data_IF_902779515441
#
_entry.id   IF_902779515441
#
_cell.length_a   1.000
_cell.length_b   1.000
_cell.length_c   1.000
_cell.angle_alpha   90.00
_cell.angle_beta   90.00
_cell.angle_gamma   90.00
#
_symmetry.space_group_name_H-M   'P 1'
#
loop_
_entity.id
_entity.type
_entity.pdbx_description
1 polymer ?
#
# COMPACT_ATOMS: atom_id res chain seq x y z
N UNK A 1 7.33 -1.04 13.93
CA UNK A 1 8.40 -1.93 13.37
C UNK A 1 10.08 -1.47 14.57
N UNK A 2 11.02 -2.61 14.34
CA UNK A 2 12.18 -2.03 14.86
C UNK A 2 13.13 -1.91 13.06
N UNK A 3 13.36 -0.58 13.35
CA UNK A 3 13.99 -0.37 11.96
C UNK A 3 15.46 -0.45 11.90
N UNK A 4 16.39 -0.70 13.20
CA UNK A 4 17.31 -1.65 13.04
C UNK A 4 17.50 -2.98 12.65
N UNK A 5 16.63 -3.27 12.09
CA UNK A 5 16.92 -5.05 11.21
C UNK A 5 16.32 -4.74 10.10
N UNK A 6 16.72 -5.60 9.03
CA UNK A 6 16.16 -5.25 7.61
C UNK A 6 14.50 -6.27 7.74
N UNK A 7 14.40 -6.96 8.16
CA UNK A 7 12.83 -7.22 8.18
C UNK A 7 11.86 -6.49 9.05
N UNK A 8 12.91 -5.61 9.93
CA UNK A 8 12.11 -4.33 10.38
C UNK A 8 11.68 -3.20 9.28
N UNK A 9 12.67 -2.94 8.63
CA UNK A 9 12.53 -2.33 7.71
C UNK A 9 11.12 -2.26 6.84
N UNK A 10 11.48 -3.88 6.28
CA UNK A 10 10.33 -4.02 5.46
C UNK A 10 8.90 -4.22 5.51
N UNK A 11 8.82 -4.26 7.02
CA UNK A 11 7.72 -4.79 7.61
C UNK A 11 6.94 -3.43 7.76
N UNK A 12 7.85 -2.15 8.03
CA UNK A 12 7.26 -1.16 8.15
C UNK A 12 6.72 -0.39 6.57
N UNK A 13 7.15 -0.79 5.57
CA UNK A 13 6.94 -0.49 4.28
C UNK A 13 5.78 -0.88 3.79
N UNK A 14 5.76 -2.12 4.24
CA UNK A 14 4.21 -3.33 4.12
C UNK A 14 3.50 -2.56 5.18
N UNK A 15 3.28 -2.16 6.18
CA UNK A 15 2.20 -1.61 7.09
C UNK A 15 1.91 -0.39 6.33
N UNK A 16 3.01 0.70 5.97
CA UNK A 16 2.61 2.12 5.48
C UNK A 16 1.92 1.74 4.28
N UNK A 17 1.93 1.41 3.50
CA UNK A 17 1.80 1.36 2.08
C UNK A 17 0.21 0.51 2.05
N UNK A 18 -0.04 -0.42 2.84
CA UNK A 18 -1.35 -0.84 3.68
C UNK A 18 -2.34 0.07 4.00
N UNK A 19 -1.96 0.60 4.47
CA UNK A 19 -2.60 1.50 5.05
C UNK A 19 -2.61 3.12 4.46
N UNK A 20 -1.73 3.98 4.17
CA UNK A 20 -1.69 4.94 2.85
C UNK A 20 -2.60 4.54 1.72
N UNK A 21 -2.99 3.41 0.87
CA UNK A 21 -3.46 2.96 -0.01
C UNK A 21 -4.67 2.38 0.10
N UNK A 22 -5.36 1.64 0.72
CA UNK A 22 -6.28 0.86 1.38
C UNK A 22 -6.20 -0.56 0.34
N UNK A 23 -4.71 -0.44 0.01
CA UNK A 23 -4.56 -1.46 -1.17
C UNK A 23 -5.02 -3.00 -0.84
N UNK A 24 -5.56 -4.04 -1.49
CA UNK A 24 -5.40 -5.51 -0.94
C UNK A 24 -4.24 -6.26 -1.12
N UNK A 25 -4.43 -6.91 -0.17
CA UNK A 25 -3.03 -7.57 -0.22
C UNK A 25 -2.47 -8.81 -1.44
N UNK A 26 -3.36 -8.87 -2.23
CA UNK A 26 -2.68 -9.44 -3.39
C UNK A 26 -2.49 -8.34 -4.27
N UNK A 27 -2.66 -7.43 -4.36
CA UNK A 27 -2.45 -5.58 -5.06
C UNK A 27 -1.00 -5.45 -4.17
N UNK A 28 -0.47 -5.54 -2.95
CA UNK A 28 0.56 -5.06 -1.90
C UNK A 28 1.61 -6.08 -3.42
N UNK A 29 1.23 -7.17 -2.89
CA UNK A 29 2.11 -8.55 -3.08
C UNK A 29 2.82 -8.25 -4.42
N UNK A 30 1.62 -8.14 -5.52
CA UNK A 30 2.01 -8.00 -6.87
C UNK A 30 2.40 -6.36 -7.37
N UNK A 31 2.46 -6.27 -6.38
CA UNK A 31 3.30 -4.33 -6.92
C UNK A 31 4.96 -4.66 -7.24
N UNK A 32 5.25 -4.02 -8.61
CA UNK A 32 6.54 -3.44 -8.92
C UNK A 32 7.18 -2.45 -8.86
N UNK A 33 8.27 -2.14 -9.09
CA UNK A 33 9.31 -0.83 -9.15
C UNK A 33 8.62 -0.59 -9.93
N UNK A 34 8.51 0.12 -11.08
CA UNK A 34 7.40 0.30 -11.96
C UNK A 34 5.93 1.22 -12.06
N UNK A 35 5.62 0.48 -10.49
CA UNK A 35 4.11 1.00 -10.55
C UNK A 35 4.16 1.92 -9.38
N UNK A 36 5.38 2.16 -8.56
CA UNK A 36 5.35 3.44 -7.63
C UNK A 36 6.66 4.40 -8.04
N UNK A 37 5.86 5.46 -8.50
CA UNK A 37 6.57 6.81 -8.45
C UNK A 37 6.87 7.57 -7.02
N UNK A 38 7.69 7.46 -6.35
CA UNK A 38 8.23 8.13 -5.32
C UNK A 38 8.06 9.93 -5.06
N UNK A 39 8.58 10.38 -6.58
CA UNK A 39 8.61 11.23 -7.06
C UNK A 39 7.46 12.00 -6.67
N UNK A 40 6.27 11.86 -7.52
CA UNK A 40 5.21 12.03 -7.74
C UNK A 40 4.58 11.99 -6.57
N UNK A 41 4.70 11.03 -5.78
CA UNK A 41 3.80 10.16 -4.88
C UNK A 41 2.47 9.75 -5.18
N UNK A 42 2.90 8.64 -6.52
CA UNK A 42 1.64 7.76 -6.66
C UNK A 42 1.88 5.66 -7.24
N UNK A 43 1.13 5.54 -6.63
CA UNK A 43 1.59 3.85 -6.90
C UNK A 43 0.05 3.57 -7.70
N UNK A 44 0.63 3.04 -8.89
CA UNK A 44 -0.67 1.88 -10.07
C UNK A 44 -0.72 0.18 -9.10
N UNK A 45 -1.85 0.70 -8.95
CA UNK A 45 -2.43 -0.74 -7.79
C UNK A 45 -3.57 -1.92 -9.38
N UNK A 46 -2.91 -2.44 -9.41
CA UNK A 46 -3.82 -3.74 -10.37
C UNK A 46 -4.55 -4.62 -9.64
N UNK A 47 -6.43 -4.50 -10.12
CA UNK A 47 -6.92 -5.19 -9.43
C UNK A 47 -7.72 -5.95 -10.00
N UNK A 48 -9.09 -6.68 -9.65
CA UNK A 48 -9.25 -7.34 -10.03
C UNK A 48 -9.85 -7.59 -11.62
N UNK A 49 -9.58 -8.25 -12.54
CA UNK A 49 -9.71 -8.81 -14.23
C UNK A 49 -9.00 -7.55 -14.96
N UNK A 50 -7.59 -7.04 -14.57
CA UNK A 50 -6.92 -6.23 -14.98
C UNK A 50 -7.02 -5.19 -14.92
N UNK A 51 -8.12 -4.46 -13.97
CA UNK A 51 -8.71 -2.78 -13.94
C UNK A 51 -7.54 -2.17 -12.98
N UNK A 52 -7.18 -1.16 -13.55
CA UNK A 52 -5.77 -0.71 -12.88
C UNK A 52 -6.32 0.59 -12.15
N UNK A 53 -6.21 1.27 -10.73
CA UNK A 53 -6.01 2.98 -10.71
C UNK A 53 -5.03 3.15 -9.90
N UNK A 54 -4.65 4.58 -10.11
CA UNK A 54 -3.50 5.38 -9.63
C UNK A 54 -4.15 5.55 -8.55
N UNK A 55 -3.39 5.09 -6.81
CA UNK A 55 -3.62 5.92 -5.39
C UNK A 55 -2.88 7.02 -4.93
N UNK A 56 -2.73 8.14 -4.20
CA UNK A 56 -1.67 8.75 -3.89
C UNK A 56 -0.58 7.92 -2.93
N UNK A 57 0.36 8.01 -2.76
CA UNK A 57 1.10 7.64 -1.56
C UNK A 57 1.47 8.91 -0.74
N UNK A 58 1.34 9.01 0.43
CA UNK A 58 1.70 9.97 1.81
C UNK A 58 2.89 10.12 2.02
N UNK A 59 3.32 11.14 2.57
CA UNK A 59 5.33 11.27 2.59
C UNK A 59 5.66 10.13 3.23
N UNK A 60 5.04 9.71 4.53
CA UNK A 60 5.52 8.74 5.52
C UNK A 60 5.72 7.01 4.78
N UNK A 61 4.90 7.20 3.93
CA UNK A 61 4.81 5.54 2.87
C UNK A 61 5.86 5.78 2.29
N UNK A 62 6.17 6.74 1.24
CA UNK A 62 7.40 7.32 0.68
C UNK A 62 8.81 7.28 1.35
N UNK A 63 8.99 7.92 2.31
CA UNK A 63 10.06 7.53 3.26
C UNK A 63 10.31 6.44 3.49
N UNK A 64 9.37 5.45 4.00
CA UNK A 64 9.74 4.18 4.69
C UNK A 64 9.95 3.41 3.31
N UNK A 65 8.95 3.16 2.17
CA UNK A 65 9.38 2.71 0.39
C UNK A 65 11.08 2.95 0.21
N UNK A 66 11.41 4.07 0.31
CA UNK A 66 12.79 4.56 0.00
C UNK A 66 13.95 3.59 0.60
N UNK A 67 13.71 4.16 2.33
CA UNK A 67 14.63 3.54 3.06
C UNK A 67 14.36 1.90 2.76
N UNK A 68 13.30 1.35 2.36
CA UNK A 68 13.55 -0.21 2.29
C UNK A 68 13.95 -0.10 0.90
N UNK A 69 13.94 0.39 -0.22
CA UNK A 69 14.70 0.00 -1.51
C UNK A 69 15.77 -0.96 -1.39
N UNK A 70 16.30 0.49 -0.10
CA UNK A 70 17.97 -0.05 0.04
C UNK A 70 18.38 -1.75 0.43
N UNK A 71 17.33 -2.01 1.56
CA UNK A 71 17.27 -2.73 2.43
C UNK A 71 17.11 -4.46 1.31
N UNK A 72 15.60 -3.85 0.40
CA UNK A 72 15.66 -4.76 -0.85
C UNK A 72 16.58 -5.29 -1.73
N UNK A 73 17.39 -3.96 -2.16
CA UNK A 73 18.47 -4.41 -3.38
C UNK A 73 19.63 -5.16 -2.48
N UNK A 74 19.93 -4.79 -1.23
CA UNK A 74 20.94 -5.37 -0.55
C UNK A 74 20.50 -7.14 -0.43
N UNK A 75 19.49 -7.28 -0.11
CA UNK A 75 18.60 -8.93 0.25
C UNK A 75 18.40 -9.74 -1.37
N UNK A 76 18.31 -9.17 -2.79
CA UNK A 76 18.16 -9.79 -3.86
C UNK A 76 19.59 -9.83 -4.19
N UNK A 77 20.45 -8.87 -4.33
CA UNK A 77 21.97 -9.18 -4.37
C UNK A 77 22.72 -10.30 -3.77
N UNK A 78 22.41 -10.69 -2.09
CA UNK A 78 22.59 -11.83 -1.15
C UNK A 78 22.34 -13.04 -1.97
N UNK A 79 20.63 -13.20 -2.56
CA UNK A 79 20.19 -14.23 -2.61
C UNK A 79 19.98 -14.78 -4.07
N UNK A 80 21.05 -13.91 -4.91
CA UNK A 80 21.13 -13.85 -6.56
C UNK A 80 19.32 -14.05 -7.26
N UNK A 81 18.66 -12.83 -6.69
CA UNK A 81 17.32 -12.79 -7.03
C UNK A 81 17.21 -11.66 -8.51
N UNK A 82 16.42 -12.17 -9.34
CA UNK A 82 15.88 -11.20 -10.68
C UNK A 82 14.70 -11.26 -10.63
N UNK A 83 14.28 -10.10 -9.99
CA UNK A 83 12.76 -10.03 -10.43
C UNK A 83 12.23 -8.19 -10.05
N UNK A 84 11.33 -7.61 -10.30
CA UNK A 84 10.41 -6.17 -10.13
C UNK A 84 9.95 -6.39 -9.23
N UNK A 85 8.87 -7.54 -8.35
CA UNK A 85 8.09 -7.04 -7.13
C UNK A 85 8.96 -6.22 -5.93
N UNK A 86 8.36 -5.15 -5.55
CA UNK A 86 8.79 -4.59 -4.56
C UNK A 86 8.99 -5.22 -3.12
N UNK A 87 7.87 -6.14 -3.08
CA UNK A 87 8.22 -6.62 -0.83
C UNK A 87 8.73 -8.36 -1.43
N UNK A 88 9.63 -8.11 -0.31
CA UNK A 88 10.30 -9.69 -0.73
C UNK A 88 10.59 -10.28 0.55
N UNK A 89 10.23 -11.42 0.33
CA UNK A 89 10.72 -12.48 1.62
C UNK A 89 12.27 -12.11 2.14
N UNK A 90 12.63 -12.68 3.53
CA UNK A 90 13.93 -13.09 3.90
C UNK A 90 14.92 -13.78 2.76
N UNK A 91 14.58 -14.04 1.93
CA UNK A 91 16.03 -14.53 0.79
C UNK A 91 15.30 -14.19 -0.60
N UNK A 92 14.64 -12.68 -0.52
CA UNK A 92 14.21 -11.71 -1.78
C UNK A 92 13.78 -12.75 -2.92
N UNK A 93 12.63 -13.60 -2.07
CA UNK A 93 11.50 -14.08 -3.28
C UNK A 93 10.62 -13.31 -3.04
N UNK A 94 9.42 -12.97 -3.93
CA UNK A 94 8.33 -12.42 -3.73
C UNK A 94 7.56 -12.92 -2.53
N UNK A 95 7.00 -11.57 -1.35
CA UNK A 95 6.38 -11.99 -0.34
C UNK A 95 5.17 -12.46 -0.92
N UNK A 96 4.27 -12.92 -0.40
CA UNK A 96 2.83 -13.61 0.06
C UNK A 96 1.97 -13.34 0.58
N UNK A 97 0.45 -13.35 0.34
CA UNK A 97 -0.61 -12.59 1.22
C UNK A 97 -0.34 -13.44 2.20
N UNK A 98 0.15 -14.92 2.32
CA UNK A 98 0.25 -15.52 4.15
C UNK A 98 1.25 -14.49 4.84
N UNK A 99 2.37 -14.21 4.25
CA UNK A 99 3.53 -13.41 4.80
C UNK A 99 3.17 -12.59 5.45
N UNK A 100 2.40 -11.61 4.79
CA UNK A 100 1.54 -10.22 5.01
C UNK A 100 0.98 -10.46 6.05
N UNK A 101 0.05 -11.59 6.22
CA UNK A 101 -1.12 -11.34 7.51
C UNK A 101 -0.19 -12.06 8.66
N UNK A 102 1.14 -13.24 8.76
CA UNK A 102 2.28 -12.92 9.90
C UNK A 102 2.61 -11.52 10.19
N UNK A 103 3.20 -10.96 9.29
CA UNK A 103 3.55 -9.28 9.94
C UNK A 103 2.36 -8.60 10.29
N UNK A 104 1.10 -8.90 10.16
CA UNK A 104 0.47 -7.69 10.71
C UNK A 104 -0.24 -8.38 12.20
N UNK A 105 -0.42 -10.25 12.23
CA UNK A 105 -0.18 -10.47 13.26
C UNK A 105 0.80 -10.46 14.50
N UNK A 106 2.15 -10.20 13.97
CA UNK A 106 3.07 -10.50 14.94
C UNK A 106 3.24 -8.85 15.57
N UNK A 107 2.61 -7.80 14.67
CA UNK A 107 2.83 -6.35 15.80
C UNK A 107 1.12 -6.31 16.27
N UNK A 108 0.29 -6.79 15.91
CA UNK A 108 -0.84 -6.70 16.96
C UNK A 108 -0.29 -7.40 17.80
N UNK A 109 0.02 -8.86 17.67
CA UNK A 109 0.24 -9.63 19.53
C UNK A 109 1.95 -8.73 20.66
N UNK A 110 2.32 -8.09 19.66
CA UNK A 110 3.17 -7.35 20.18
C UNK A 110 3.01 -6.02 20.98
N UNK A 111 1.53 -5.68 20.34
CA UNK A 111 0.90 -4.21 20.99
C UNK A 111 -0.14 -4.71 22.26
N UNK A 112 -0.32 -6.02 22.08
CA UNK A 112 -1.43 -6.58 23.17
C UNK A 112 -2.58 -5.83 23.05
N UNK A 113 -2.90 -6.10 21.31
CA UNK A 113 -4.18 -5.13 20.43
C UNK A 113 -4.89 -6.67 20.56
N UNK A 114 -6.07 -6.80 21.67
CA UNK A 114 -7.00 -7.99 21.69
C UNK A 114 -8.03 -7.95 20.51
N UNK A 115 -7.52 -6.88 19.38
CA UNK A 115 -8.68 -6.94 18.36
C UNK A 115 -8.45 -8.02 17.30
N UNK A 116 -9.07 -8.32 16.55
CA UNK A 116 -8.56 -8.94 15.51
C UNK A 116 -8.43 -7.80 14.33
N UNK A 117 -7.02 -7.97 14.41
CA UNK A 117 -6.81 -6.82 12.73
C UNK A 117 -6.40 -7.58 11.96
N UNK A 118 -7.04 -7.30 10.52
CA UNK A 118 -6.53 -7.94 9.24
C UNK A 118 -6.25 -7.23 7.98
N UNK A 119 -5.83 -7.34 7.05
CA UNK A 119 -5.41 -6.54 6.21
C UNK A 119 -6.50 -5.68 5.86
N UNK A 120 -8.02 -6.32 5.82
CA UNK A 120 -9.07 -6.22 5.57
C UNK A 120 -9.85 -4.77 6.73
N UNK A 121 -9.08 -4.95 7.77
CA UNK A 121 -9.62 -4.00 8.62
C UNK A 121 -9.06 -2.61 8.92
N UNK A 122 -7.41 -2.88 8.49
CA UNK A 122 -6.61 -1.86 7.71
C UNK A 122 -7.09 -1.33 6.11
N UNK A 123 -7.66 -1.49 5.20
CA UNK A 123 -8.37 -1.25 4.34
C UNK A 123 -10.31 -0.31 4.80
N UNK A 124 -10.43 -1.01 5.90
CA UNK A 124 -11.74 -0.44 6.34
C UNK A 124 -11.65 0.93 6.75
N UNK A 125 -10.18 0.89 7.63
CA UNK A 125 -10.06 2.02 8.54
C UNK A 125 -9.05 2.98 7.66
N UNK A 126 -8.30 2.89 6.45
CA UNK A 126 -8.48 4.02 5.24
C UNK A 126 -9.73 4.40 4.73
N UNK A 127 -10.58 3.84 4.50
CA UNK A 127 -11.83 4.07 4.05
C UNK A 127 -12.74 5.12 5.09
N UNK A 128 -12.43 4.85 6.40
CA UNK A 128 -13.50 5.45 7.50
C UNK A 128 -12.82 6.76 7.72
N UNK A 129 -11.09 6.36 8.04
CA UNK A 129 -10.27 7.75 8.00
C UNK A 129 -11.06 8.66 7.24
N UNK A 130 -10.91 8.61 5.68
CA UNK A 130 -11.18 9.47 4.70
C UNK A 130 -12.64 10.08 4.71
N UNK A 131 -13.58 9.28 5.07
CA UNK A 131 -14.26 9.68 5.34
C UNK A 131 -15.26 10.76 6.84
N UNK A 132 -14.69 10.36 7.75
CA UNK A 132 -14.85 11.16 8.98
C UNK A 132 -13.94 12.64 8.45
N UNK A 133 -12.70 12.23 8.10
CA UNK A 133 -12.18 13.71 7.76
C UNK A 133 -12.77 14.52 6.59
N UNK A 134 -13.97 14.08 5.68
CA UNK A 134 -14.94 14.51 4.88
C UNK A 134 -14.52 14.37 3.28
N UNK A 135 -13.90 13.01 3.17
CA UNK A 135 -14.05 12.65 1.78
C UNK A 135 -15.35 12.81 1.42
N UNK A 136 -15.30 12.84 0.18
CA UNK A 136 -17.15 12.19 -0.57
C UNK A 136 -16.95 10.45 -0.76
N UNK A 137 -17.97 9.54 -0.59
CA UNK A 137 -18.00 8.52 -0.75
C UNK A 137 -17.52 7.68 -2.38
N UNK A 138 -18.03 8.78 -3.30
CA UNK A 138 -17.18 8.27 -4.53
C UNK A 138 -16.01 8.27 -4.88
N UNK A 139 -15.17 9.28 -4.60
CA UNK A 139 -13.85 9.39 -4.31
C UNK A 139 -13.16 8.06 -3.38
N UNK A 140 -13.72 8.10 -2.19
CA UNK A 140 -13.43 6.68 -1.55
C UNK A 140 -13.67 5.48 -2.10
N UNK A 141 -14.89 5.35 -2.54
CA UNK A 141 -14.85 4.37 -4.06
C UNK A 141 -13.92 4.17 -5.02
N UNK A 142 -13.62 5.20 -5.44
CA UNK A 142 -12.75 5.17 -6.71
C UNK A 142 -11.47 4.99 -6.04
N UNK A 143 -10.51 5.10 -5.34
CA UNK A 143 -9.69 5.36 -4.40
C UNK A 143 -9.53 3.76 -4.37
N UNK A 144 -10.64 3.15 -3.70
CA UNK A 144 -10.73 1.35 -3.35
C UNK A 144 -10.85 0.72 -4.36
N UNK A 145 -10.97 0.94 -5.60
CA UNK A 145 -11.46 0.34 -6.99
C UNK A 145 -12.29 -0.53 -6.99
N UNK A 146 -13.58 -0.29 -6.00
CA UNK A 146 -15.01 -0.95 -6.15
C UNK A 146 -15.36 -1.26 -7.50
N UNK A 147 -15.70 -2.31 -7.90
CA UNK A 147 -16.28 -2.43 -9.56
C UNK A 147 -17.44 -2.08 -9.69
N UNK A 148 -18.33 -1.49 -8.80
CA UNK A 148 -20.16 -1.51 -8.96
C UNK A 148 -20.58 -0.12 -9.47
N UNK A 149 -19.43 0.73 -10.06
CA UNK A 149 -20.13 1.91 -10.56
C UNK A 149 -19.84 1.58 -12.22
N UNK A 150 -20.85 1.68 -13.25
CA UNK A 150 -21.09 1.42 -14.45
C UNK A 150 -20.76 2.28 -14.91
N UNK A 151 -19.53 2.76 -15.43
CA UNK A 151 -19.23 3.60 -16.38
C UNK A 151 -17.21 3.13 -16.60
N UNK A 152 -17.80 2.91 -17.82
CA UNK A 152 -16.05 3.12 -18.85
C UNK A 152 -15.47 4.66 -18.47
N UNK A 153 -15.36 5.37 -17.79
CA UNK A 153 -15.03 6.99 -18.03
C UNK A 153 -13.52 6.81 -17.60
N UNK A 154 -12.92 7.30 -19.30
CA UNK A 154 -11.74 7.59 -19.45
C UNK A 154 -10.99 7.74 -18.17
N UNK A 155 -10.44 7.25 -17.59
CA UNK A 155 -9.32 8.06 -16.41
C UNK A 155 -8.45 9.41 -16.79
N UNK A 156 -9.27 10.46 -17.27
CA UNK A 156 -8.88 11.97 -17.39
C UNK A 156 -8.21 12.49 -16.14
N UNK A 157 -7.02 13.31 -16.12
CA UNK A 157 -6.28 13.94 -15.83
C UNK A 157 -6.99 14.96 -14.11
N UNK A 158 -7.74 15.39 -15.17
CA UNK A 158 -8.87 15.79 -13.80
C UNK A 158 -9.26 15.58 -12.96
N UNK A 159 -9.84 13.61 -12.96
CA UNK A 159 -10.45 12.88 -11.73
C UNK A 159 -9.38 12.35 -10.64
N UNK A 160 -7.81 12.47 -11.53
CA UNK A 160 -6.66 11.97 -10.73
C UNK A 160 -6.16 13.18 -9.94
N UNK A 161 -6.44 14.03 -9.91
CA UNK A 161 -6.36 15.89 -9.67
C UNK A 161 -7.35 15.94 -8.38
N UNK A 162 -8.64 15.43 -8.72
CA UNK A 162 -9.89 15.72 -7.69
C UNK A 162 -9.25 14.27 -6.45
N UNK A 163 -8.88 13.16 -7.01
CA UNK A 163 -8.98 12.30 -5.60
C UNK A 163 -7.84 12.41 -5.44
N UNK A 164 -6.44 13.14 -5.80
CA UNK A 164 -5.28 13.18 -5.17
C UNK A 164 -5.67 14.37 -4.29
N UNK A 165 -6.38 15.42 -4.02
CA UNK A 165 -7.02 16.51 -3.50
C UNK A 165 -7.45 16.02 -2.21
N UNK A 166 -8.69 15.48 -2.17
CA UNK A 166 -9.41 14.44 -1.59
C UNK A 166 -8.79 13.85 -0.34
N UNK A 167 -7.49 13.49 -1.28
CA UNK A 167 -6.64 12.30 -0.25
C UNK A 167 -5.69 12.96 0.91
N UNK A 168 -5.08 13.95 0.09
CA UNK A 168 -4.35 15.15 0.42
C UNK A 168 -5.20 15.92 1.64
N UNK A 169 -5.93 15.84 1.54
CA UNK A 169 -6.52 16.83 2.62
C UNK A 169 -7.47 16.29 3.57
N UNK A 170 -7.85 14.52 3.37
CA UNK A 170 -7.94 13.68 4.56
C UNK A 170 -7.60 12.85 4.83
N UNK A 171 -6.42 12.35 4.49
CA UNK A 171 -5.82 11.48 4.93
C UNK A 171 -4.57 11.59 5.71
N UNK A 172 -4.67 11.04 7.16
CA UNK A 172 -4.12 11.36 8.42
C UNK A 172 -2.52 11.26 8.03
N UNK A 173 -1.99 10.51 6.84
CA UNK A 173 -0.36 10.30 6.12
C UNK A 173 -0.28 10.74 4.79
N UNK A 174 -1.07 11.91 4.39
CA UNK A 174 -1.00 12.21 3.14
C UNK A 174 0.11 13.43 3.14
#
# INVERSE_FOLDING_TARGET
PDNSKVLGVRDQAVLEMLYATGCRVSELVGLTLERVDLSNRFALLLGKGTKERVVPVGHTCCAALSTYYRVRQQLMLQYQQEHDFIFVNNRGGRLTDRSVRRILEKYINMLAIHKNVSPHTIRHSFATHLLEHGADLRSVQELLGHANLSTTQIYTHVSNEHVTNVYKKNHPRA
#
